data_IF_920512417348
#
_entry.id   IF_920512417348
#
_cell.length_a   1.000
_cell.length_b   1.000
_cell.length_c   1.000
_cell.angle_alpha   90.00
_cell.angle_beta   90.00
_cell.angle_gamma   90.00
#
_symmetry.space_group_name_H-M   'P 1'
#
loop_
_entity.id
_entity.type
_entity.pdbx_description
1 polymer ?
#
# COMPACT_ATOMS: atom_id res chain seq x y z
N UNK A 1 0.54 5.75 -15.52
CA UNK A 1 1.80 4.54 -15.11
C UNK A 1 2.87 5.00 -14.53
N UNK A 2 2.67 3.81 -13.42
CA UNK A 2 4.10 3.49 -13.00
C UNK A 2 4.74 2.41 -13.64
N UNK A 3 5.97 3.13 -14.48
CA UNK A 3 6.80 2.98 -15.30
C UNK A 3 8.00 2.31 -14.45
N UNK A 4 8.25 0.94 -14.20
CA UNK A 4 9.09 0.23 -13.35
C UNK A 4 9.66 -0.59 -14.70
N UNK A 5 11.24 0.19 -14.45
CA UNK A 5 12.37 0.30 -15.04
C UNK A 5 13.00 -0.92 -15.05
N UNK A 6 12.84 -2.08 -14.92
CA UNK A 6 13.66 -3.50 -14.84
C UNK A 6 13.15 -4.54 -15.02
N UNK A 7 12.03 -5.11 -15.29
CA UNK A 7 11.02 -5.82 -15.79
C UNK A 7 9.70 -6.20 -16.28
N UNK A 8 9.35 -6.28 -17.26
CA UNK A 8 8.25 -6.03 -17.70
C UNK A 8 6.83 -7.08 -17.13
N UNK A 9 7.22 -8.06 -16.69
CA UNK A 9 6.49 -8.48 -15.48
C UNK A 9 5.27 -8.72 -15.06
N UNK A 10 4.22 -8.84 -15.62
CA UNK A 10 3.07 -8.43 -15.11
C UNK A 10 2.42 -8.99 -13.70
N UNK A 11 3.05 -8.50 -12.28
CA UNK A 11 2.23 -9.11 -11.21
C UNK A 11 0.94 -8.85 -10.94
N UNK A 12 0.62 -9.84 -10.81
CA UNK A 12 -1.18 -10.05 -10.15
C UNK A 12 -0.47 -10.20 -8.51
N UNK A 13 -1.59 -8.89 -7.88
CA UNK A 13 -1.34 -8.89 -6.61
C UNK A 13 -2.05 -9.14 -6.00
N UNK A 14 -2.64 -9.93 -4.98
CA UNK A 14 -4.18 -10.13 -4.15
C UNK A 14 -4.77 -8.58 -3.78
N UNK A 15 -5.89 -8.65 -3.52
CA UNK A 15 -5.99 -7.41 -3.41
C UNK A 15 -7.29 -7.26 -2.02
N UNK A 16 -7.01 -7.01 -0.44
CA UNK A 16 -7.49 -7.22 0.81
C UNK A 16 -8.95 -6.66 0.91
N UNK A 17 -9.42 -6.91 1.62
CA UNK A 17 -11.40 -6.64 1.55
C UNK A 17 -11.59 -5.08 1.60
N UNK A 18 -10.44 -4.69 2.49
CA UNK A 18 -10.15 -3.14 2.88
C UNK A 18 -9.82 -2.54 1.67
N UNK A 19 -8.39 -2.89 0.90
CA UNK A 19 -8.50 -1.82 -0.16
C UNK A 19 -9.45 -2.04 -1.31
N UNK A 20 -10.46 -3.29 -1.32
CA UNK A 20 -11.40 -3.17 -2.35
C UNK A 20 -12.57 -2.23 -2.07
N UNK A 21 -13.12 -2.06 -0.71
CA UNK A 21 -13.44 -1.41 -0.12
C UNK A 21 -13.26 0.55 -0.42
N UNK A 22 -12.12 0.27 -0.07
CA UNK A 22 -11.45 2.23 -0.75
C UNK A 22 -11.78 2.12 -2.19
N UNK A 23 -11.34 1.27 -2.87
CA UNK A 23 -10.99 1.64 -4.48
C UNK A 23 -12.83 1.20 -4.75
N UNK A 24 -13.79 0.92 -4.27
CA UNK A 24 -15.12 1.11 -4.26
C UNK A 24 -15.89 2.46 -3.95
N UNK A 25 -15.27 2.64 -2.76
CA UNK A 25 -15.65 4.37 -2.36
C UNK A 25 -15.44 5.67 -3.24
N UNK A 26 -14.14 5.12 -4.17
CA UNK A 26 -13.68 6.19 -5.06
C UNK A 26 -14.62 6.26 -6.77
N UNK A 27 -15.25 5.00 -6.85
CA UNK A 27 -15.09 4.54 -8.21
C UNK A 27 -16.26 5.17 -8.78
N UNK A 28 -15.74 6.08 -9.97
CA UNK A 28 -16.44 6.89 -10.79
C UNK A 28 -16.32 7.77 -10.39
N UNK A 29 -15.74 8.20 -9.38
CA UNK A 29 -15.58 9.93 -8.86
C UNK A 29 -14.14 10.42 -9.64
N UNK A 30 -13.39 9.88 -10.09
CA UNK A 30 -12.50 10.36 -11.02
C UNK A 30 -11.75 9.57 -12.04
N UNK A 31 -10.31 9.95 -12.95
CA UNK A 31 -9.68 9.47 -13.42
C UNK A 31 -8.60 8.04 -12.83
N UNK A 32 -8.91 7.36 -12.73
CA UNK A 32 -7.70 6.05 -11.60
C UNK A 32 -8.59 6.02 -10.62
N UNK A 33 -8.08 4.17 -9.73
CA UNK A 33 -8.17 3.99 -8.96
C UNK A 33 -8.67 4.66 -7.04
N UNK A 34 -7.88 5.60 -7.50
CA UNK A 34 -7.72 6.81 -5.56
C UNK A 34 -7.31 7.88 -6.22
N UNK A 35 -7.24 9.07 -5.46
CA UNK A 35 -7.23 10.04 -5.26
C UNK A 35 -5.36 10.36 -5.42
N UNK A 36 -4.91 10.49 -6.11
CA UNK A 36 -3.28 10.85 -6.22
C UNK A 36 -2.80 11.60 -5.23
N UNK A 37 -1.63 11.31 -4.30
CA UNK A 37 -1.18 12.28 -3.10
C UNK A 37 0.43 11.75 -3.49
N UNK A 38 1.17 13.28 -3.26
CA UNK A 38 2.50 12.73 -3.00
C UNK A 38 3.13 12.25 -2.11
N UNK A 39 4.30 11.39 -2.60
CA UNK A 39 4.72 10.57 -0.93
C UNK A 39 5.19 11.02 0.37
N UNK A 40 5.25 12.16 -0.24
CA UNK A 40 5.65 13.14 0.81
C UNK A 40 4.14 13.75 2.04
N UNK A 41 3.18 13.73 0.94
CA UNK A 41 2.11 14.05 1.32
C UNK A 41 1.59 13.14 2.26
N UNK A 42 1.72 11.92 1.85
CA UNK A 42 1.22 10.48 2.12
C UNK A 42 2.44 10.00 3.53
N UNK A 43 3.19 10.09 3.45
CA UNK A 43 3.85 10.32 5.13
C UNK A 43 3.82 11.29 5.85
N UNK A 44 3.42 12.52 5.98
CA UNK A 44 3.27 13.35 6.79
C UNK A 44 1.91 12.94 7.00
N UNK A 45 0.95 12.25 6.42
CA UNK A 45 -0.26 12.64 6.93
C UNK A 45 -0.09 10.82 7.94
N UNK A 46 0.68 9.53 7.77
CA UNK A 46 1.55 8.49 7.87
C UNK A 46 1.34 8.76 9.45
N UNK A 47 2.33 9.54 9.29
CA UNK A 47 3.26 10.52 10.63
C UNK A 47 2.14 10.89 11.48
N UNK A 48 1.21 11.60 11.12
CA UNK A 48 -0.48 12.35 11.85
C UNK A 48 -1.33 11.21 12.53
N UNK A 49 -1.37 10.01 11.51
CA UNK A 49 -2.06 8.97 12.18
C UNK A 49 -1.00 8.13 13.34
N UNK A 50 0.20 7.52 13.02
CA UNK A 50 1.06 7.40 14.18
C UNK A 50 1.03 7.77 15.09
N UNK A 51 1.00 9.29 15.65
CA UNK A 51 0.90 10.17 16.52
C UNK A 51 -0.38 9.98 17.47
N UNK A 52 -2.01 9.63 16.11
CA UNK A 52 -3.14 9.86 16.86
C UNK A 52 -3.38 8.42 17.79
N UNK A 53 -2.70 7.33 17.20
CA UNK A 53 -2.50 6.01 17.45
C UNK A 53 -2.11 5.56 18.59
N UNK A 54 -0.66 6.71 18.84
CA UNK A 54 0.19 6.31 19.97
C UNK A 54 1.39 4.71 19.74
N UNK A 55 2.07 5.29 17.91
CA UNK A 55 2.79 4.36 18.08
C UNK A 55 4.18 5.48 17.40
N UNK A 56 4.98 4.61 18.47
CA UNK A 56 6.31 4.85 18.56
C UNK A 56 7.21 4.63 17.63
N UNK A 57 6.82 4.36 16.35
CA UNK A 57 7.05 3.82 14.92
C UNK A 57 7.23 4.93 14.15
N UNK A 58 8.44 4.91 13.09
CA UNK A 58 8.39 6.10 12.19
C UNK A 58 7.60 5.11 10.86
N UNK A 59 6.23 5.96 10.61
CA UNK A 59 5.24 5.18 9.61
C UNK A 59 5.93 5.95 8.76
N UNK A 60 6.03 5.18 7.35
CA UNK A 60 6.48 5.76 5.90
C UNK A 60 5.87 4.65 4.82
N UNK A 61 5.87 5.14 3.68
CA UNK A 61 5.51 4.06 2.42
C UNK A 61 6.16 2.92 2.78
N UNK A 62 7.41 2.97 2.70
CA UNK A 62 8.41 1.66 2.36
C UNK A 62 8.43 1.26 4.02
N UNK A 63 7.81 1.36 4.97
CA UNK A 63 7.43 0.46 5.87
C UNK A 63 6.35 -0.11 6.17
N UNK A 64 5.05 0.43 5.12
CA UNK A 64 4.03 -0.22 4.81
C UNK A 64 4.26 -1.10 3.65
N UNK A 65 5.18 -1.03 3.36
CA UNK A 65 5.61 -2.55 2.01
C UNK A 65 6.11 -3.57 2.40
N UNK A 66 7.13 -3.07 3.27
CA UNK A 66 7.85 -4.23 4.04
C UNK A 66 7.05 -5.06 4.88
N UNK A 67 6.12 -3.98 5.54
CA UNK A 67 4.63 -4.61 6.59
C UNK A 67 4.01 -5.96 5.85
N UNK A 68 3.90 -5.81 4.43
CA UNK A 68 2.83 -6.47 3.90
C UNK A 68 3.31 -7.52 2.95
N UNK A 69 5.14 -7.22 3.06
CA UNK A 69 5.49 -8.62 2.26
C UNK A 69 5.96 -9.24 3.75
N UNK A 70 6.32 -9.24 5.10
CA UNK A 70 6.73 -9.80 6.06
C UNK A 70 5.37 -10.27 6.72
N UNK A 71 3.91 -9.58 6.98
CA UNK A 71 3.12 -9.83 7.92
C UNK A 71 2.27 -9.92 7.33
N UNK A 72 1.98 -9.91 5.81
CA UNK A 72 0.66 -10.09 5.33
C UNK A 72 0.64 -11.13 4.36
N UNK A 73 1.86 -11.49 4.10
CA UNK A 73 2.33 -12.19 3.04
C UNK A 73 2.57 -13.40 3.39
N UNK A 74 4.25 -13.26 3.90
CA UNK A 74 5.10 -14.16 4.65
C UNK A 74 4.33 -15.01 6.34
N UNK A 75 4.07 -13.88 6.72
CA UNK A 75 3.70 -14.37 8.27
C UNK A 75 2.01 -15.26 8.12
N UNK A 76 1.68 -15.31 6.82
CA UNK A 76 0.36 -16.27 6.85
C UNK A 76 0.18 -16.87 6.05
N UNK A 77 1.85 -17.45 5.60
CA UNK A 77 2.07 -18.73 4.96
C UNK A 77 1.71 -18.92 3.47
N UNK A 78 1.76 -17.31 3.10
CA UNK A 78 2.37 -16.96 1.27
C UNK A 78 3.58 -17.90 0.91
N UNK A 79 4.19 -18.30 0.30
CA UNK A 79 5.66 -18.81 0.06
C UNK A 79 5.90 -17.48 -0.78
N UNK A 80 7.23 -17.26 -0.65
CA UNK A 80 8.16 -16.58 -0.89
C UNK A 80 8.42 -16.22 -2.16
N UNK A 81 8.50 -17.06 -3.06
CA UNK A 81 8.32 -16.78 -4.45
C UNK A 81 6.83 -16.02 -4.86
N UNK A 82 5.99 -15.71 -4.46
CA UNK A 82 5.03 -14.68 -4.52
C UNK A 82 4.85 -13.37 -3.77
N UNK A 83 6.11 -13.27 -3.29
CA UNK A 83 5.96 -12.44 -2.20
C UNK A 83 6.96 -11.03 -2.72
#
# INVERSE_FOLDING_TARGET
MTNRSKTAIRANVPILPPTLAIINKYRNMQIGLIPKLSNQKMNAYLKEIADLCGIDKHLTWYVARHTFATTVTLGNGIRIENV
#
